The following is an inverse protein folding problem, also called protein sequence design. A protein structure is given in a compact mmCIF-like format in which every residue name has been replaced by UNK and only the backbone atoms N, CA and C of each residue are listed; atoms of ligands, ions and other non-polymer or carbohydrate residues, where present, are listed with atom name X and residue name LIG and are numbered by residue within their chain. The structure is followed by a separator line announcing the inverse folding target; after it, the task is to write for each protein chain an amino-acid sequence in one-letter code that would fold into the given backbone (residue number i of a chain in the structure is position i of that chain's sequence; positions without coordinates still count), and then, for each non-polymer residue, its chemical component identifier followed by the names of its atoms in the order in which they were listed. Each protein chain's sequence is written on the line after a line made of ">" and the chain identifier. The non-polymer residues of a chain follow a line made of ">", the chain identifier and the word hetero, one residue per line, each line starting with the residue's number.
data_IF_539565386286
#
_entry.id   IF_539565386286
#
_cell.length_a   1.000
_cell.length_b   1.000
_cell.length_c   1.000
_cell.angle_alpha   90.00
_cell.angle_beta   90.00
_cell.angle_gamma   90.00
#
_symmetry.space_group_name_H-M   'P 1'
#
loop_
_entity.id
_entity.type
_entity.pdbx_description
1 polymer ?
#
# COMPACT_ATOMS: atom_id res chain seq x y z
N UNK A 1 -41.43 -60.87 -19.06
CA UNK A 1 -40.90 -59.67 -18.65
C UNK A 1 -41.18 -58.96 -18.59
N UNK A 2 -42.20 -58.20 -18.00
CA UNK A 2 -42.50 -57.56 -16.10
C UNK A 2 -41.38 -55.87 -16.60
N UNK A 3 -42.40 -55.01 -16.06
CA UNK A 3 -42.09 -54.02 -16.43
C UNK A 3 -41.42 -52.92 -15.07
N UNK A 4 -41.33 -51.43 -15.60
CA UNK A 4 -41.43 -50.66 -14.18
C UNK A 4 -41.86 -49.34 -15.14
N UNK A 5 -43.16 -48.76 -15.37
CA UNK A 5 -43.54 -47.40 -14.22
C UNK A 5 -42.95 -46.41 -14.21
N UNK A 6 -43.39 -45.35 -14.35
CA UNK A 6 -44.64 -44.51 -14.00
C UNK A 6 -45.13 -44.07 -13.45
N UNK A 7 -44.84 -42.87 -13.29
CA UNK A 7 -45.65 -41.60 -12.67
C UNK A 7 -44.81 -40.56 -12.79
N UNK A 8 -46.11 -39.17 -12.67
CA UNK A 8 -46.76 -38.39 -13.35
C UNK A 8 -46.66 -37.16 -12.02
N UNK A 9 -46.31 -36.13 -11.56
CA UNK A 9 -46.70 -35.19 -10.58
C UNK A 9 -47.62 -35.15 -9.90
N UNK A 10 -47.81 -33.87 -8.15
CA UNK A 10 -47.80 -33.29 -8.78
C UNK A 10 -47.72 -32.38 -7.46
N UNK A 11 -47.21 -30.57 -7.98
CA UNK A 11 -48.06 -29.45 -7.02
C UNK A 11 -47.61 -29.32 -6.21
N UNK A 12 -48.33 -27.74 -5.47
CA UNK A 12 -48.19 -26.88 -4.29
C UNK A 12 -47.30 -26.45 -3.78
N UNK A 13 -46.23 -25.32 -3.48
CA UNK A 13 -47.66 -24.49 -3.21
C UNK A 13 -46.86 -23.05 -3.39
N UNK A 14 -47.78 -22.08 -3.55
CA UNK A 14 -47.74 -20.23 -3.31
C UNK A 14 -47.03 -19.96 -1.71
N UNK A 15 -46.76 -19.26 -1.16
CA UNK A 15 -47.27 -17.86 -1.11
C UNK A 15 -46.55 -16.59 -1.15
N UNK A 16 -47.02 -16.06 -1.39
CA UNK A 16 -46.94 -14.01 -1.67
C UNK A 16 -47.60 -13.86 -0.27
N UNK A 17 -46.83 -13.12 1.08
CA UNK A 17 -47.60 -11.75 0.79
C UNK A 17 -46.88 -10.33 1.41
N UNK A 18 -46.35 -9.58 0.96
CA UNK A 18 -46.96 -8.31 1.92
C UNK A 18 -45.34 -7.59 2.79
N UNK A 19 -44.72 -6.69 2.02
CA UNK A 19 -44.88 -5.13 2.36
C UNK A 19 -44.87 -5.55 3.98
N UNK A 20 -43.34 -4.89 4.51
CA UNK A 20 -43.26 -3.64 5.17
C UNK A 20 -42.03 -2.90 5.23
N UNK A 21 -42.39 -1.32 4.44
CA UNK A 21 -41.11 -0.93 4.66
C UNK A 21 -40.31 -0.66 6.04
N UNK A 22 -39.44 -0.46 5.91
CA UNK A 22 -38.47 0.48 6.95
C UNK A 22 -37.36 1.21 6.17
N UNK A 23 -37.53 1.89 5.75
CA UNK A 23 -36.49 3.03 5.71
C UNK A 23 -35.39 3.51 6.83
N UNK A 24 -34.01 2.57 6.57
CA UNK A 24 -32.80 2.88 7.18
C UNK A 24 -32.33 3.93 6.37
N UNK A 25 -31.42 5.13 7.17
CA UNK A 25 -30.86 5.68 6.53
C UNK A 25 -29.21 5.19 6.16
N UNK A 26 -28.34 5.69 5.73
CA UNK A 26 -26.61 5.97 5.24
C UNK A 26 -25.86 6.53 6.58
N UNK A 27 -25.83 5.78 7.66
CA UNK A 27 -24.93 6.15 8.90
C UNK A 27 -23.69 6.81 8.41
N UNK A 28 -22.80 7.28 7.85
CA UNK A 28 -21.67 8.43 8.34
C UNK A 28 -20.55 7.21 8.22
N UNK A 29 -19.89 7.21 7.16
CA UNK A 29 -18.76 7.30 7.11
C UNK A 29 -17.34 8.15 8.41
N UNK A 30 -17.32 7.80 9.31
CA UNK A 30 -16.23 7.99 10.08
C UNK A 30 -14.97 8.43 9.91
N UNK A 31 -14.56 9.89 8.93
CA UNK A 31 -12.99 9.97 8.64
C UNK A 31 -12.30 10.54 10.05
N UNK A 32 -10.94 10.80 9.80
CA UNK A 32 -10.50 10.46 10.87
C UNK A 32 -10.10 12.81 11.11
N UNK A 33 -10.10 13.13 12.27
CA UNK A 33 -9.79 14.47 12.26
C UNK A 33 -8.76 15.11 11.45
N UNK A 34 -8.92 16.45 10.92
CA UNK A 34 -8.10 16.95 9.86
C UNK A 34 -7.62 18.21 10.87
N UNK A 35 -6.18 18.43 10.93
CA UNK A 35 -4.79 19.32 11.01
C UNK A 35 -5.43 20.67 10.75
N UNK A 36 -5.57 21.80 11.42
CA UNK A 36 -5.73 23.23 10.97
C UNK A 36 -4.25 23.86 10.11
N UNK A 37 -4.24 24.90 8.75
CA UNK A 37 -3.67 24.90 8.11
C UNK A 37 -2.93 26.06 8.55
N UNK A 38 -1.44 26.97 8.32
CA UNK A 38 -1.02 27.76 8.74
C UNK A 38 -1.69 29.22 8.61
N UNK A 39 -1.42 30.24 9.03
CA UNK A 39 -1.91 31.29 8.75
C UNK A 39 -1.21 32.27 7.67
N UNK A 40 -2.04 32.86 6.34
CA UNK A 40 -1.78 33.52 5.73
C UNK A 40 -0.92 34.64 5.92
N UNK A 41 0.37 35.24 5.93
CA UNK A 41 0.97 36.40 6.01
C UNK A 41 0.15 37.37 5.08
N UNK A 42 0.24 39.14 5.49
CA UNK A 42 -0.61 40.27 5.08
C UNK A 42 -0.09 40.35 3.17
N UNK A 43 -0.90 40.35 2.68
CA UNK A 43 -0.60 41.00 1.15
C UNK A 43 0.00 42.48 1.68
N UNK A 44 0.92 43.24 1.02
CA UNK A 44 1.61 44.30 0.93
C UNK A 44 0.78 44.48 -0.33
N UNK A 45 -0.11 46.17 -0.89
CA UNK A 45 -0.19 46.42 -2.33
C UNK A 45 0.87 47.05 -3.57
N UNK A 46 0.37 46.74 -4.59
CA UNK A 46 1.60 47.13 -5.65
C UNK A 46 0.61 48.87 -6.27
N UNK A 47 1.93 49.51 -6.26
CA UNK A 47 1.44 51.03 -6.41
C UNK A 47 2.91 51.64 -7.05
N UNK A 48 2.90 51.80 -8.18
CA UNK A 48 3.81 52.80 -8.53
C UNK A 48 4.83 53.55 -9.12
N UNK A 49 5.24 53.72 -9.95
CA UNK A 49 6.73 53.97 -10.92
C UNK A 49 7.44 53.54 -11.71
N UNK A 50 6.54 54.17 -12.68
CA UNK A 50 7.56 54.55 -13.56
C UNK A 50 8.88 55.65 -13.64
N UNK A 51 9.96 55.56 -14.00
CA UNK A 51 10.64 56.51 -14.22
C UNK A 51 11.74 55.74 -15.56
N UNK A 52 11.91 57.01 -16.47
CA UNK A 52 12.80 56.19 -17.35
C UNK A 52 14.42 56.75 -16.80
N UNK A 53 14.99 55.56 -17.21
CA UNK A 53 16.81 55.97 -17.13
C UNK A 53 17.93 55.09 -17.68
N UNK A 54 18.01 55.16 -18.84
CA UNK A 54 19.63 54.76 -20.17
C UNK A 54 20.44 54.76 -19.00
N UNK A 55 20.95 53.60 -18.58
CA UNK A 55 21.49 53.18 -18.09
C UNK A 55 21.83 51.84 -18.45
N UNK A 56 23.26 51.60 -19.36
CA UNK A 56 23.64 50.18 -19.56
C UNK A 56 24.06 49.52 -18.80
N UNK A 57 23.36 48.00 -18.63
CA UNK A 57 23.46 47.54 -17.36
C UNK A 57 24.85 46.38 -18.55
N UNK A 58 26.10 46.31 -17.57
CA UNK A 58 26.88 45.96 -18.02
C UNK A 58 27.23 44.95 -16.86
N UNK A 59 26.31 43.79 -17.52
CA UNK A 59 26.51 42.53 -16.56
C UNK A 59 27.87 41.98 -16.63
N UNK A 60 28.08 41.96 -15.55
CA UNK A 60 29.91 41.19 -15.58
C UNK A 60 29.52 39.87 -16.62
N UNK A 61 29.74 39.76 -17.99
CA UNK A 61 29.94 38.46 -18.56
C UNK A 61 31.11 38.07 -17.98
N UNK A 62 31.47 37.18 -17.64
CA UNK A 62 32.59 36.69 -17.33
C UNK A 62 32.89 35.80 -19.03
N UNK A 63 34.09 37.11 -19.18
CA UNK A 63 34.91 36.68 -20.81
C UNK A 63 35.48 35.76 -20.78
N UNK A 64 35.07 35.07 -21.87
CA UNK A 64 35.71 33.99 -22.47
C UNK A 64 36.88 33.49 -22.36
N UNK A 65 37.42 33.52 -21.42
CA UNK A 65 38.87 32.92 -21.07
C UNK A 65 39.13 31.61 -21.09
N UNK A 66 39.75 31.27 -22.44
CA UNK A 66 40.04 30.04 -22.69
C UNK A 66 39.65 28.87 -21.80
N UNK A 67 38.86 27.87 -22.74
CA UNK A 67 39.10 26.52 -22.25
C UNK A 67 40.35 25.57 -22.37
N UNK A 68 40.33 25.71 -20.59
CA UNK A 68 42.34 24.79 -20.17
C UNK A 68 41.50 23.63 -19.84
N UNK A 69 42.19 22.61 -19.80
CA UNK A 69 41.51 21.17 -19.43
C UNK A 69 42.81 21.28 -18.16
N UNK A 70 42.07 22.10 -16.93
CA UNK A 70 42.75 22.04 -15.61
C UNK A 70 43.31 20.84 -15.37
N UNK A 71 43.95 20.11 -16.10
CA UNK A 71 44.65 18.67 -16.09
C UNK A 71 45.03 18.36 -14.40
N UNK A 72 44.40 18.56 -13.77
CA UNK A 72 44.20 18.45 -12.08
C UNK A 72 42.77 18.00 -12.18
N UNK A 73 41.83 19.04 -12.69
CA UNK A 73 40.80 18.40 -12.51
C UNK A 73 40.11 17.13 -13.38
N UNK A 74 40.91 17.18 -14.78
CA UNK A 74 40.77 16.06 -15.27
C UNK A 74 40.92 14.41 -15.03
N UNK A 75 42.41 14.66 -14.23
CA UNK A 75 42.96 13.45 -13.47
C UNK A 75 42.24 13.37 -12.13
N UNK A 76 41.42 14.64 -11.21
CA UNK A 76 40.37 14.18 -10.28
C UNK A 76 39.13 13.04 -10.70
N UNK A 77 38.70 13.47 -11.59
CA UNK A 77 37.31 13.13 -11.99
C UNK A 77 37.96 11.88 -12.54
N UNK A 78 39.32 11.49 -13.57
CA UNK A 78 39.26 9.89 -13.50
C UNK A 78 39.30 9.17 -12.19
N UNK A 79 40.36 9.96 -11.55
CA UNK A 79 40.00 9.01 -9.75
C UNK A 79 38.57 8.99 -9.22
N UNK A 80 37.95 9.99 -9.37
CA UNK A 80 36.09 9.68 -9.22
C UNK A 80 35.28 8.54 -9.73
N UNK A 81 35.58 8.67 -11.01
CA UNK A 81 35.04 7.49 -11.90
C UNK A 81 35.75 6.34 -11.74
N UNK A 82 37.43 5.77 -11.15
CA UNK A 82 37.45 4.24 -10.53
C UNK A 82 37.53 4.39 -9.45
N UNK A 83 36.92 5.44 -8.68
CA UNK A 83 36.19 4.99 -7.03
C UNK A 83 34.99 4.94 -7.17
N UNK A 84 34.05 5.58 -7.51
CA UNK A 84 32.58 4.77 -8.32
C UNK A 84 32.86 3.79 -8.57
N UNK A 85 33.73 2.81 -9.61
CA UNK A 85 33.36 1.78 -10.17
C UNK A 85 33.76 0.70 -8.96
N UNK A 86 34.84 1.24 -8.62
CA UNK A 86 34.65 -0.06 -7.19
C UNK A 86 34.16 -0.08 -6.69
N UNK A 87 33.50 1.02 -5.92
CA UNK A 87 31.78 1.20 -5.32
C UNK A 87 30.73 0.25 -6.04
N UNK A 88 30.65 0.72 -7.07
CA UNK A 88 29.48 -0.69 -7.88
C UNK A 88 30.01 -1.94 -7.97
N UNK A 89 31.22 -2.43 -7.87
CA UNK A 89 31.98 -3.59 -8.20
C UNK A 89 31.22 -4.57 -6.94
N UNK A 90 32.12 -3.60 -5.46
CA UNK A 90 31.89 -3.97 -4.73
C UNK A 90 30.18 -3.99 -3.83
N UNK A 91 29.21 -2.83 -4.28
CA UNK A 91 27.92 -3.25 -4.07
C UNK A 91 27.63 -4.69 -5.07
N UNK A 92 27.86 -5.02 -6.52
CA UNK A 92 27.35 -6.03 -7.09
C UNK A 92 27.52 -7.34 -6.23
N UNK A 93 28.79 -6.97 -5.99
CA UNK A 93 28.98 -8.25 -5.09
C UNK A 93 28.27 -9.09 -3.73
N UNK A 94 27.95 -7.69 -3.00
CA UNK A 94 27.27 -7.70 -1.78
C UNK A 94 25.73 -8.04 -2.14
N UNK A 95 25.13 -7.89 -3.38
CA UNK A 95 24.05 -8.02 -3.77
C UNK A 95 23.84 -9.49 -4.52
N UNK A 96 25.47 -9.85 -4.72
CA UNK A 96 25.28 -11.20 -5.39
C UNK A 96 25.20 -12.40 -3.92
N UNK A 97 25.79 -12.00 -3.12
CA UNK A 97 26.20 -12.56 -2.08
C UNK A 97 24.42 -12.89 -0.96
N UNK A 98 24.00 -11.73 -1.12
CA UNK A 98 22.62 -11.89 -0.71
C UNK A 98 21.51 -12.61 -1.46
N UNK A 99 21.63 -12.70 -2.51
CA UNK A 99 20.54 -13.42 -3.30
C UNK A 99 21.32 -14.73 -3.65
N UNK A 100 22.89 -15.37 -3.24
CA UNK A 100 23.31 -16.48 -2.67
C UNK A 100 22.31 -16.88 -1.90
N UNK A 101 22.32 -16.70 -0.86
CA UNK A 101 21.67 -16.48 0.66
C UNK A 101 20.38 -16.90 0.44
N UNK A 102 19.43 -16.44 -0.31
CA UNK A 102 17.97 -16.90 -0.78
C UNK A 102 17.39 -15.73 -0.22
N UNK A 103 17.73 -14.19 -0.01
CA UNK A 103 17.57 -13.14 0.14
C UNK A 103 16.68 -12.68 -1.35
N UNK A 104 15.46 -13.34 -1.92
CA UNK A 104 15.20 -12.40 -3.06
C UNK A 104 13.85 -11.41 -2.76
N UNK A 105 13.25 -10.83 -3.40
CA UNK A 105 12.38 -9.98 -3.24
C UNK A 105 11.10 -10.88 -3.37
N UNK A 106 11.17 -11.94 -4.35
CA UNK A 106 10.31 -13.17 -4.53
C UNK A 106 9.77 -13.80 -3.20
N UNK A 107 10.91 -14.24 -2.56
CA UNK A 107 10.60 -14.80 -1.83
C UNK A 107 9.84 -14.20 -0.37
N UNK A 108 10.37 -12.80 -0.49
CA UNK A 108 9.71 -12.00 0.74
C UNK A 108 7.76 -11.51 0.24
N UNK A 109 7.60 -10.94 -1.07
CA UNK A 109 6.46 -11.21 -1.44
C UNK A 109 5.83 -12.63 -0.91
N UNK A 110 6.11 -13.74 -1.37
CA UNK A 110 5.05 -15.07 -1.06
C UNK A 110 4.84 -15.17 0.32
N UNK A 111 5.92 -14.82 1.21
CA UNK A 111 5.56 -14.56 2.52
C UNK A 111 4.69 -13.78 3.06
N UNK A 112 4.79 -12.54 2.45
CA UNK A 112 3.66 -11.62 2.48
C UNK A 112 2.25 -11.95 2.63
N UNK A 113 2.46 -12.51 1.18
CA UNK A 113 0.99 -13.43 0.62
C UNK A 113 0.27 -14.68 1.19
N UNK A 114 1.23 -15.77 1.60
CA UNK A 114 1.23 -16.11 2.93
C UNK A 114 0.38 -15.96 3.68
N UNK A 115 1.40 -15.00 5.01
CA UNK A 115 0.72 -14.23 6.11
C UNK A 115 -0.87 -13.46 5.77
N UNK A 116 -0.66 -12.66 4.37
CA UNK A 116 -2.61 -12.31 4.56
C UNK A 116 -2.99 -13.77 4.36
N UNK A 117 -3.42 -14.84 3.49
CA UNK A 117 -4.05 -15.83 3.26
C UNK A 117 -4.41 -16.76 4.52
N UNK A 118 -3.41 -16.74 5.59
CA UNK A 118 -3.34 -17.36 7.14
C UNK A 118 -4.44 -16.79 7.52
N UNK A 119 -4.17 -15.02 7.38
CA UNK A 119 -5.34 -13.95 8.25
C UNK A 119 -6.42 -13.82 7.96
N UNK A 120 -6.70 -14.31 6.85
CA UNK A 120 -8.01 -13.93 5.91
C UNK A 120 -8.36 -15.31 6.61
N UNK A 121 -7.88 -16.76 6.49
CA UNK A 121 -8.46 -17.67 6.54
C UNK A 121 -8.47 -17.99 8.38
N UNK A 122 -7.83 -17.33 9.06
CA UNK A 122 -7.95 -17.16 10.75
C UNK A 122 -9.15 -16.23 11.06
N UNK A 123 -9.08 -15.32 10.20
CA UNK A 123 -10.16 -14.19 10.51
C UNK A 123 -11.95 -14.91 10.55
N UNK A 124 -11.51 -15.79 9.28
CA UNK A 124 -12.98 -16.42 8.67
C UNK A 124 -13.62 -17.17 9.64
N UNK A 125 -12.59 -18.13 10.25
CA UNK A 125 -12.50 -19.63 11.57
C UNK A 125 -13.29 -19.09 12.43
N UNK A 126 -12.61 -17.61 13.05
CA UNK A 126 -12.93 -17.33 14.34
C UNK A 126 -14.07 -16.92 14.46
N UNK A 127 -14.34 -15.67 13.60
CA UNK A 127 -16.14 -15.30 12.81
C UNK A 127 -16.70 -16.48 13.10
N UNK A 128 -16.56 -17.51 12.16
CA UNK A 128 -17.59 -18.75 12.27
C UNK A 128 -17.55 -19.47 13.71
N UNK A 129 -16.22 -19.54 14.53
CA UNK A 129 -16.28 -19.81 15.69
C UNK A 129 -17.17 -19.10 16.95
N UNK A 130 -16.72 -17.69 16.49
CA UNK A 130 -17.69 -16.48 17.24
C UNK A 130 -19.22 -16.81 17.57
N UNK A 131 -19.93 -16.63 16.02
CA UNK A 131 -21.10 -17.23 15.59
C UNK A 131 -21.74 -18.24 15.88
N UNK A 132 -20.74 -19.62 16.15
CA UNK A 132 -21.09 -20.65 16.96
C UNK A 132 -21.20 -20.89 18.21
N UNK A 133 -20.36 -20.30 18.97
CA UNK A 133 -20.47 -20.46 20.50
C UNK A 133 -21.77 -19.55 21.05
N UNK A 134 -22.24 -18.43 20.31
CA UNK A 134 -23.50 -17.63 20.41
C UNK A 134 -24.33 -18.74 20.63
N UNK A 135 -24.76 -19.30 19.50
CA UNK A 135 -25.83 -20.42 18.90
C UNK A 135 -26.03 -21.46 19.95
N UNK A 136 -24.69 -22.00 20.67
CA UNK A 136 -24.46 -22.93 21.54
C UNK A 136 -24.34 -22.46 22.92
N UNK A 137 -24.95 -21.22 23.33
CA UNK A 137 -24.59 -20.20 24.55
C UNK A 137 -23.54 -20.64 25.14
N UNK A 138 -21.99 -21.19 24.62
CA UNK A 138 -20.67 -21.32 25.14
C UNK A 138 -20.16 -20.02 24.97
N UNK A 139 -19.22 -20.11 25.44
CA UNK A 139 -17.70 -19.73 25.40
C UNK A 139 -16.94 -19.52 24.13
N UNK A 140 -16.41 -18.90 23.58
CA UNK A 140 -15.66 -19.94 22.27
C UNK A 140 -14.38 -19.81 22.66
N UNK A 141 -13.85 -20.44 23.79
CA UNK A 141 -12.97 -20.61 24.81
C UNK A 141 -13.16 -21.96 24.71
N UNK A 142 -14.20 -22.58 25.14
CA UNK A 142 -14.98 -23.88 25.33
C UNK A 142 -15.01 -24.37 23.72
N UNK A 143 -14.93 -24.19 22.72
CA UNK A 143 -15.06 -24.80 21.49
C UNK A 143 -13.63 -24.96 21.25
N UNK A 144 -12.31 -24.32 21.76
CA UNK A 144 -11.57 -24.75 21.03
C UNK A 144 -10.39 -25.99 21.45
N UNK A 145 -10.68 -27.16 22.42
CA UNK A 145 -10.53 -28.28 22.64
C UNK A 145 -11.61 -29.47 21.65
N UNK A 146 -12.70 -28.63 21.55
CA UNK A 146 -13.34 -29.34 20.47
C UNK A 146 -13.22 -29.53 18.79
N UNK A 147 -12.27 -28.34 18.33
CA UNK A 147 -11.68 -27.97 17.25
C UNK A 147 -10.19 -28.26 17.31
N UNK A 148 -9.51 -28.65 17.78
CA UNK A 148 -8.06 -28.99 17.89
C UNK A 148 -7.32 -27.60 17.89
N UNK A 149 -7.94 -26.55 18.02
CA UNK A 149 -7.12 -25.34 18.63
C UNK A 149 -6.57 -24.69 19.67
N UNK A 150 -5.37 -24.79 19.64
CA UNK A 150 -4.08 -24.73 20.71
C UNK A 150 -4.93 -22.87 20.84
N UNK A 151 -4.85 -22.58 22.55
CA UNK A 151 -4.52 -21.39 22.58
C UNK A 151 -2.81 -20.24 22.68
N UNK A 152 -1.97 -20.98 22.15
CA UNK A 152 -0.60 -21.11 21.54
C UNK A 152 -0.34 -20.63 20.18
N UNK A 153 -0.59 -18.84 20.14
CA UNK A 153 0.15 -18.19 18.74
C UNK A 153 1.73 -18.32 18.48
#
# INVERSE_FOLDING_TARGET
>A
MSPAAGLREPGALSPEPSALAERVPPSTARSPPRHPPPRALPRRASGGGRRSGTAGFRAPVPSSSSFQPNGASEAALRCEIEELKRKDLALDQEIAQLLSEGYSLGELEKHISLLHEYNEIKDAGQMLLGKLAVIRGVTTKQLYPEYDLELSD
#
